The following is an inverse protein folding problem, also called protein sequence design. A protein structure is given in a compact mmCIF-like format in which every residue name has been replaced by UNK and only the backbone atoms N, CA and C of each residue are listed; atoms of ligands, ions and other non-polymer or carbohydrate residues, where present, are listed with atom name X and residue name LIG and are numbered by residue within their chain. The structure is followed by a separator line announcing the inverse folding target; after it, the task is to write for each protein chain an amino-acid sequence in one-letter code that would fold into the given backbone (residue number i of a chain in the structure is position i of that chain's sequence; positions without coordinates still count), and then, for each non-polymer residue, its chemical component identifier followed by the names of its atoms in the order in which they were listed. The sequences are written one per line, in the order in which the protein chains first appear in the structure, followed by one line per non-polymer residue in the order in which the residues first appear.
data_IF_838061993856
#
_entry.id   IF_838061993856
#
_cell.length_a   1.000
_cell.length_b   1.000
_cell.length_c   1.000
_cell.angle_alpha   90.00
_cell.angle_beta   90.00
_cell.angle_gamma   90.00
#
_symmetry.space_group_name_H-M   'P 1'
#
loop_
_entity.id
_entity.type
_entity.pdbx_description
1 polymer ?
#
# COMPACT_ATOMS: atom_id res chain seq x y z
N UNK A 1 -24.64 -19.46 -18.97
CA UNK A 1 -23.91 -20.53 -17.50
C UNK A 1 -23.81 -19.08 -16.46
N UNK A 2 -24.50 -19.09 -15.62
CA UNK A 2 -24.38 -18.08 -14.54
C UNK A 2 -22.93 -18.42 -13.87
N UNK A 3 -21.88 -17.44 -14.21
CA UNK A 3 -20.71 -17.49 -13.18
C UNK A 3 -20.80 -16.88 -11.77
N UNK A 4 -20.95 -18.15 -11.12
CA UNK A 4 -21.92 -17.69 -9.58
C UNK A 4 -20.55 -17.11 -9.19
N UNK A 5 -20.56 -15.90 -8.78
CA UNK A 5 -19.81 -14.78 -8.07
C UNK A 5 -20.52 -14.67 -6.41
N UNK A 6 -19.25 -15.75 -5.58
CA UNK A 6 -19.72 -15.43 -4.54
C UNK A 6 -19.49 -14.41 -3.63
N UNK A 7 -20.16 -13.44 -2.95
CA UNK A 7 -20.47 -12.32 -2.06
C UNK A 7 -18.89 -12.11 -1.23
N UNK A 8 -18.14 -13.38 -1.06
CA UNK A 8 -16.98 -12.82 -0.80
C UNK A 8 -15.96 -12.30 -1.86
N UNK A 9 -16.46 -12.76 -3.29
CA UNK A 9 -15.28 -12.53 -4.02
C UNK A 9 -15.79 -10.90 -5.09
N UNK A 10 -16.80 -10.53 -4.64
CA UNK A 10 -17.37 -8.73 -4.56
C UNK A 10 -16.84 -8.07 -3.39
N UNK A 11 -16.71 -8.88 -2.32
CA UNK A 11 -16.41 -7.84 -1.26
C UNK A 11 -15.04 -7.69 -1.42
N UNK A 12 -14.40 -8.60 -1.96
CA UNK A 12 -12.43 -8.22 -1.30
C UNK A 12 -12.09 -7.67 -3.08
N UNK A 13 -13.03 -7.26 -3.90
CA UNK A 13 -13.21 -6.73 -5.30
C UNK A 13 -13.05 -5.24 -5.00
N UNK A 14 -13.85 -5.03 -4.12
CA UNK A 14 -14.12 -4.25 -3.63
C UNK A 14 -13.38 -3.02 -2.43
N UNK A 15 -12.67 -4.22 -1.41
CA UNK A 15 -11.81 -4.23 -0.64
C UNK A 15 -10.29 -3.67 -1.40
N UNK A 16 -10.15 -4.70 -1.98
CA UNK A 16 -8.88 -4.10 -3.49
C UNK A 16 -8.45 -2.59 -3.78
N UNK A 17 -9.83 -1.90 -4.32
CA UNK A 17 -10.34 -0.98 -5.36
C UNK A 17 -10.07 0.14 -4.16
N UNK A 18 -11.01 0.06 -3.13
CA UNK A 18 -10.89 1.07 -2.05
C UNK A 18 -9.43 1.37 -1.62
N UNK A 19 -9.03 0.28 -1.04
CA UNK A 19 -7.73 0.05 -0.55
C UNK A 19 -6.65 0.44 -1.76
N UNK A 20 -6.34 0.20 -2.75
CA UNK A 20 -5.70 0.58 -3.83
C UNK A 20 -6.05 2.14 -4.08
N UNK A 21 -6.84 2.49 -4.29
CA UNK A 21 -7.65 3.81 -3.95
C UNK A 21 -6.84 4.59 -3.54
N UNK A 22 -7.19 4.36 -2.18
CA UNK A 22 -6.36 5.49 -0.73
C UNK A 22 -4.74 5.04 -1.23
N UNK A 23 -4.52 4.60 -1.63
CA UNK A 23 -3.05 3.92 -1.61
C UNK A 23 -2.96 4.59 -2.67
N UNK A 24 -3.20 5.09 -3.70
CA UNK A 24 -2.65 5.95 -5.10
C UNK A 24 -2.65 7.35 -4.30
N UNK A 25 -3.92 8.21 -4.17
CA UNK A 25 -4.17 9.42 -3.39
C UNK A 25 -2.70 9.84 -2.32
N UNK A 26 -2.61 8.73 -1.39
CA UNK A 26 -1.71 8.55 -0.60
C UNK A 26 -0.32 8.71 -0.98
N UNK A 27 -0.10 7.80 -2.51
CA UNK A 27 1.32 7.70 -2.87
C UNK A 27 1.76 9.04 -3.43
N UNK A 28 0.59 9.51 -4.42
CA UNK A 28 0.50 11.07 -5.11
C UNK A 28 0.89 12.21 -4.08
N UNK A 29 0.19 12.24 -2.54
CA UNK A 29 0.50 13.29 -1.63
C UNK A 29 1.47 13.58 -1.36
N UNK A 30 2.76 12.04 -1.38
CA UNK A 30 3.73 11.87 -0.65
C UNK A 30 4.63 12.34 -1.61
N UNK A 31 4.45 12.10 -2.96
CA UNK A 31 5.04 12.50 -4.19
C UNK A 31 5.06 14.22 -4.54
N UNK A 32 3.92 14.75 -4.39
CA UNK A 32 4.05 16.31 -3.79
C UNK A 32 4.93 16.70 -3.14
N UNK A 33 4.77 16.23 -1.85
CA UNK A 33 5.44 16.55 -0.83
C UNK A 33 6.92 16.48 -1.07
N UNK A 34 7.63 15.43 -1.81
CA UNK A 34 8.81 15.00 -2.24
C UNK A 34 9.18 16.00 -3.32
N UNK A 35 8.71 16.29 -3.99
CA UNK A 35 8.56 17.56 -5.41
C UNK A 35 8.57 18.63 -4.87
N UNK A 36 7.36 19.45 -3.63
CA UNK A 36 7.76 20.27 -3.06
C UNK A 36 9.05 20.87 -2.47
N UNK A 37 9.79 19.71 -1.57
CA UNK A 37 11.08 19.21 -0.03
C UNK A 37 11.90 19.93 -1.65
N UNK A 38 12.26 19.34 -2.70
CA UNK A 38 13.68 19.16 -3.72
C UNK A 38 13.31 20.54 -4.44
N UNK A 39 12.07 21.25 -4.82
CA UNK A 39 12.07 22.68 -5.06
C UNK A 39 12.48 23.94 -4.62
N UNK A 40 12.56 23.64 -2.68
CA UNK A 40 12.92 24.36 -1.94
C UNK A 40 14.29 24.44 -1.92
N UNK A 41 14.68 22.95 -1.48
CA UNK A 41 16.02 22.47 -1.61
C UNK A 41 17.33 23.09 -2.88
N UNK A 42 16.15 22.74 -3.57
CA UNK A 42 17.17 23.47 -4.96
C UNK A 42 17.03 25.16 -5.29
N UNK A 43 16.02 25.63 -4.69
CA UNK A 43 16.05 27.40 -4.15
C UNK A 43 16.73 27.75 -3.31
N UNK A 44 17.58 26.71 -2.29
CA UNK A 44 18.44 27.05 -1.34
C UNK A 44 19.95 26.60 -1.79
N UNK A 45 19.82 26.33 -3.29
CA UNK A 45 21.17 25.74 -3.81
C UNK A 45 21.63 24.89 -2.87
N UNK A 46 20.94 24.22 -2.19
CA UNK A 46 21.41 22.46 -2.02
C UNK A 46 21.03 21.68 -3.07
N UNK A 47 21.61 20.91 -3.75
CA UNK A 47 21.48 19.79 -4.64
C UNK A 47 21.50 18.21 -3.78
N UNK A 48 20.79 18.64 -2.88
CA UNK A 48 20.28 17.08 -2.11
C UNK A 48 18.64 16.32 -2.51
N UNK A 49 19.27 15.61 -3.48
CA UNK A 49 17.88 14.37 -4.00
C UNK A 49 17.47 13.75 -2.92
N UNK A 50 16.39 14.02 -2.15
CA UNK A 50 15.73 12.41 -1.04
C UNK A 50 15.73 11.56 -1.83
N UNK A 51 16.31 10.43 -2.50
CA UNK A 51 16.30 9.33 -3.28
C UNK A 51 15.15 8.14 -2.27
N UNK A 52 15.74 8.25 -0.79
CA UNK A 52 14.83 7.14 -0.18
C UNK A 52 13.73 7.68 0.25
N UNK A 53 13.26 9.10 -0.08
CA UNK A 53 11.92 9.51 -0.39
C UNK A 53 10.71 9.16 -0.89
N UNK A 54 12.05 9.56 -1.97
CA UNK A 54 11.55 9.31 -3.61
C UNK A 54 10.72 7.65 -3.46
N UNK A 55 11.56 7.09 -3.93
CA UNK A 55 11.54 5.57 -3.63
C UNK A 55 10.72 5.00 -3.00
N UNK A 56 10.23 5.46 -1.49
CA UNK A 56 9.30 5.29 -0.97
C UNK A 56 7.62 5.14 -1.21
N UNK A 57 7.61 6.97 -2.25
CA UNK A 57 6.86 7.60 -2.49
C UNK A 57 6.02 6.51 -3.93
N UNK A 58 7.30 6.69 -4.39
CA UNK A 58 6.88 5.50 -5.65
C UNK A 58 6.64 4.16 -5.27
N UNK A 59 6.77 3.60 -4.48
CA UNK A 59 6.29 2.31 -3.76
C UNK A 59 5.19 2.22 -3.27
N UNK A 60 4.73 3.15 -2.60
CA UNK A 60 3.31 3.24 -2.36
C UNK A 60 2.01 3.62 -3.00
N UNK A 61 2.76 4.50 -3.92
CA UNK A 61 1.79 4.38 -5.32
C UNK A 61 1.52 3.40 -6.35
N UNK A 62 2.94 2.17 -6.55
CA UNK A 62 2.88 1.35 -7.28
C UNK A 62 2.06 0.26 -6.71
N UNK A 63 2.44 0.17 -5.03
CA UNK A 63 0.89 -0.34 -4.66
C UNK A 63 -0.11 -0.08 -4.22
N UNK A 64 -0.67 0.87 -4.19
CA UNK A 64 -2.02 1.41 -4.74
C UNK A 64 -2.06 0.88 -6.22
N UNK A 65 -1.69 1.05 -7.39
CA UNK A 65 -1.93 0.71 -8.54
C UNK A 65 -2.19 -0.70 -8.56
N UNK A 66 -1.33 -1.48 -8.22
CA UNK A 66 -1.31 -3.25 -7.87
C UNK A 66 -2.56 -3.01 -7.39
N UNK A 67 -3.00 -2.77 -6.42
CA UNK A 67 -4.09 -3.26 -5.95
C UNK A 67 -5.25 -2.27 -6.58
N UNK A 68 -5.56 -1.94 -7.19
CA UNK A 68 -6.42 -1.09 -8.00
C UNK A 68 -7.07 -2.11 -8.89
N UNK A 69 -5.92 -2.16 -9.82
CA UNK A 69 -6.01 -3.54 -11.06
C UNK A 69 -6.26 -5.07 -10.79
N UNK A 70 -5.41 -5.26 -9.67
CA UNK A 70 -6.28 -6.64 -8.75
C UNK A 70 -7.48 -7.01 -8.74
N UNK A 71 -7.81 -5.42 -7.92
CA UNK A 71 -9.56 -5.56 -7.66
C UNK A 71 -10.17 -5.64 -8.95
N UNK A 72 -10.06 -5.16 -9.56
CA UNK A 72 -10.58 -4.62 -11.11
C UNK A 72 -10.56 -6.35 -11.74
N UNK A 73 -9.74 -6.84 -11.86
CA UNK A 73 -9.14 -8.07 -12.21
C UNK A 73 -10.25 -9.45 -11.41
N UNK A 74 -10.53 -9.29 -9.93
CA UNK A 74 -11.61 -10.10 -9.01
C UNK A 74 -12.59 -9.36 -9.91
N UNK A 75 -13.50 -8.73 -10.20
CA UNK A 75 -14.17 -7.95 -11.14
C UNK A 75 -13.82 -8.62 -12.18
N UNK A 76 -14.66 -8.80 -13.26
CA UNK A 76 -14.30 -10.12 -14.58
C UNK A 76 -13.62 -11.28 -14.29
N UNK A 77 -13.39 -11.53 -12.91
CA UNK A 77 -12.63 -13.07 -12.62
C UNK A 77 -11.09 -13.76 -13.87
N UNK A 78 -10.52 -12.30 -13.60
CA UNK A 78 -9.43 -12.27 -14.61
C UNK A 78 -8.51 -13.42 -14.30
N UNK A 79 -7.84 -14.94 -14.55
CA UNK A 79 -6.52 -15.51 -14.02
C UNK A 79 -5.52 -15.22 -13.38
N UNK A 80 -4.78 -13.81 -13.85
CA UNK A 80 -3.89 -12.96 -13.39
C UNK A 80 -4.44 -11.79 -12.01
N UNK A 81 -5.63 -12.07 -12.07
CA UNK A 81 -6.21 -10.91 -10.75
C UNK A 81 -6.04 -12.01 -8.93
N UNK A 82 -5.51 -13.26 -9.33
CA UNK A 82 -4.96 -14.02 -8.34
C UNK A 82 -3.61 -13.62 -7.67
N UNK A 83 -2.72 -13.38 -9.18
CA UNK A 83 -1.31 -13.13 -8.94
C UNK A 83 -1.00 -11.94 -8.67
N UNK A 84 -1.70 -11.22 -9.37
CA UNK A 84 -1.81 -9.64 -8.50
C UNK A 84 -2.19 -9.60 -7.13
N UNK A 85 -3.10 -10.07 -6.57
CA UNK A 85 -3.65 -9.76 -4.74
C UNK A 85 -2.58 -10.53 -4.34
N UNK A 86 -1.96 -11.24 -4.59
CA UNK A 86 -0.92 -11.84 -3.74
C UNK A 86 0.70 -10.51 -3.73
N UNK A 87 1.08 -10.27 -5.29
CA UNK A 87 1.59 -9.32 -5.56
C UNK A 87 1.56 -7.67 -4.09
N UNK A 88 0.00 -8.07 -4.64
CA UNK A 88 -0.22 -6.50 -3.54
C UNK A 88 -0.32 -7.36 -2.39
N UNK A 89 -0.16 -7.91 -1.41
CA UNK A 89 -0.45 -8.70 0.15
C UNK A 89 1.34 -8.71 0.23
N UNK A 90 2.14 -8.62 -0.81
CA UNK A 90 3.93 -8.77 -0.92
C UNK A 90 4.25 -7.01 -0.31
N UNK A 91 3.69 -6.20 -1.59
CA UNK A 91 3.74 -5.42 -1.55
C UNK A 91 3.67 -3.56 -0.24
N UNK A 92 2.07 -3.89 0.13
CA UNK A 92 1.71 -3.60 1.83
C UNK A 92 2.80 -4.61 2.48
N UNK A 93 2.72 -5.75 2.63
CA UNK A 93 4.17 -6.34 3.57
C UNK A 93 5.66 -5.39 3.35
N UNK A 94 5.99 -5.29 2.70
CA UNK A 94 7.33 -4.61 1.73
C UNK A 94 7.07 -2.83 2.30
N UNK A 95 6.04 -2.51 1.96
CA UNK A 95 5.57 -0.97 2.45
C UNK A 95 6.02 -0.68 3.99
N UNK A 96 5.16 -1.82 4.69
CA UNK A 96 5.36 -1.51 5.96
C UNK A 96 6.44 -1.85 6.77
N UNK A 97 7.28 -2.40 6.25
CA UNK A 97 9.16 -2.78 7.04
C UNK A 97 9.28 -1.66 6.67
N UNK A 98 9.62 -1.08 5.36
CA UNK A 98 9.99 0.03 4.57
C UNK A 98 9.59 1.49 5.32
N UNK A 99 8.35 1.38 5.81
CA UNK A 99 7.11 2.69 6.79
C UNK A 99 8.32 2.39 8.15
N UNK A 100 8.24 1.17 8.79
CA UNK A 100 9.06 0.68 10.18
C UNK A 100 10.07 1.40 10.59
N UNK A 101 11.18 0.70 8.94
CA UNK A 101 12.57 1.46 9.00
C UNK A 101 13.00 2.96 8.72
N UNK A 102 11.40 3.79 8.06
CA UNK A 102 11.83 4.84 7.57
C UNK A 102 11.55 5.83 9.16
N UNK A 103 10.89 5.50 9.89
CA UNK A 103 10.39 6.19 10.91
C UNK A 103 10.83 6.78 11.56
N UNK A 104 11.57 5.87 11.96
CA UNK A 104 12.71 6.08 13.53
C UNK A 104 14.08 7.14 12.69
N UNK A 105 14.38 6.55 11.57
CA UNK A 105 15.17 7.79 10.56
C UNK A 105 14.66 9.04 10.24
N UNK A 106 13.70 9.40 10.53
CA UNK A 106 12.88 11.05 10.49
C UNK A 106 12.86 11.74 11.61
N UNK A 107 12.41 9.92 12.76
CA UNK A 107 12.19 11.21 14.10
C UNK A 107 13.74 11.59 14.52
N UNK A 108 14.59 10.88 13.91
CA UNK A 108 16.15 10.75 14.48
C UNK A 108 16.82 12.01 14.04
N UNK A 109 16.30 12.60 12.90
CA UNK A 109 16.74 13.91 12.11
C UNK A 109 16.44 14.91 12.51
N UNK A 110 15.15 15.39 13.02
CA UNK A 110 14.49 16.45 14.09
C UNK A 110 14.88 15.92 15.44
N UNK A 111 15.54 17.01 16.08
CA UNK A 111 15.79 16.27 17.21
C UNK A 111 15.04 16.06 18.89
N UNK A 112 14.36 15.32 18.29
CA UNK A 112 13.56 14.50 19.20
C UNK A 112 13.87 13.76 20.33
N UNK A 113 14.36 14.53 21.57
CA UNK A 113 14.81 13.39 22.45
C UNK A 113 13.62 12.57 23.37
N UNK A 114 13.27 11.83 23.14
CA UNK A 114 12.36 10.62 23.16
C UNK A 114 11.88 11.15 24.79
N UNK A 115 12.45 11.59 25.83
CA UNK A 115 11.36 12.16 26.81
C UNK A 115 10.91 13.29 26.55
N UNK A 116 10.75 14.00 25.31
CA UNK A 116 9.47 14.57 25.72
C UNK A 116 8.66 15.12 23.57
N UNK A 117 8.27 14.06 23.59
CA UNK A 117 7.61 13.39 22.89
C UNK A 117 6.01 14.33 22.93
N UNK A 118 6.05 15.64 22.29
CA UNK A 118 4.51 16.44 22.56
C UNK A 118 3.42 15.36 22.45
N UNK A 119 1.75 15.57 22.89
CA UNK A 119 0.90 14.97 22.28
C UNK A 119 0.93 15.24 20.57
N UNK A 120 1.15 16.22 20.43
CA UNK A 120 0.89 16.22 18.72
C UNK A 120 2.05 15.24 17.82
N UNK A 121 3.02 14.98 18.72
CA UNK A 121 4.43 14.12 17.79
C UNK A 121 3.56 12.66 18.42
N UNK A 122 2.77 12.49 19.46
CA UNK A 122 2.31 11.10 19.91
C UNK A 122 1.41 11.11 18.85
N UNK A 123 0.29 11.73 18.85
CA UNK A 123 -0.81 11.38 17.73
C UNK A 123 -0.05 11.27 16.05
N UNK A 124 0.78 11.80 15.51
CA UNK A 124 1.25 11.92 14.58
C UNK A 124 2.25 10.53 14.34
N UNK A 125 2.83 10.13 15.16
CA UNK A 125 3.57 8.43 15.01
C UNK A 125 2.18 7.37 15.49
N UNK A 126 1.13 7.60 16.13
CA UNK A 126 0.15 6.72 16.13
C UNK A 126 -0.78 6.64 14.72
N UNK A 127 -0.98 7.79 14.42
CA UNK A 127 -1.90 7.80 12.60
C UNK A 127 -0.49 7.44 11.91
N UNK A 128 0.25 7.56 11.86
CA UNK A 128 1.30 6.94 10.89
C UNK A 128 1.33 5.45 11.04
N UNK A 129 1.60 5.23 12.18
CA UNK A 129 2.07 3.42 12.50
C UNK A 129 0.10 2.70 11.88
N UNK A 130 -0.77 3.38 12.54
CA UNK A 130 -1.95 2.92 12.09
C UNK A 130 -2.13 2.73 10.19
N UNK A 131 -1.97 3.70 9.67
CA UNK A 131 -1.84 3.47 7.98
C UNK A 131 -0.89 2.81 7.44
N UNK A 132 0.22 2.71 7.99
CA UNK A 132 1.73 1.99 7.20
C UNK A 132 1.67 0.46 7.91
N UNK A 133 1.33 0.56 8.88
CA UNK A 133 1.31 -0.51 9.50
C UNK A 133 0.21 -1.61 10.13
N UNK A 134 -0.58 -1.05 11.09
CA UNK A 134 -1.45 -1.45 11.62
C UNK A 134 -2.78 -2.22 10.40
N UNK A 135 -2.86 -1.38 9.14
CA UNK A 135 -3.92 -1.51 8.52
C UNK A 135 -2.98 -2.69 7.04
N UNK A 136 -2.73 -1.89 7.29
CA UNK A 136 -1.46 -2.99 5.72
C UNK A 136 -1.35 -4.50 6.00
N UNK A 137 -1.24 -4.79 7.01
CA UNK A 137 -0.24 -6.27 7.34
C UNK A 137 -1.61 -6.88 7.45
N UNK A 138 -2.74 -6.82 8.11
CA UNK A 138 -3.83 -7.67 8.44
C UNK A 138 -4.33 -7.80 7.31
N UNK A 139 -4.78 -6.82 6.18
CA UNK A 139 -5.19 -6.75 4.71
C UNK A 139 -4.50 -7.87 3.77
N UNK A 140 -2.78 -8.17 3.99
CA UNK A 140 -2.10 -8.65 3.51
C UNK A 140 -2.13 -10.31 4.13
N UNK A 141 -2.63 -9.89 5.34
CA UNK A 141 -3.05 -11.42 5.78
C UNK A 141 -3.69 -12.10 5.27
N UNK A 142 -4.99 -11.13 5.07
CA UNK A 142 -6.44 -11.36 4.67
C UNK A 142 -6.14 -12.46 3.43
N UNK A 143 -5.32 -11.31 2.57
CA UNK A 143 -5.20 -11.92 1.07
C UNK A 143 -4.78 -12.95 1.01
N UNK A 144 -3.69 -12.86 1.87
CA UNK A 144 -2.59 -14.61 1.86
C UNK A 144 -3.72 -16.03 2.03
N UNK A 145 -4.53 -15.24 2.92
CA UNK A 145 -5.46 -16.57 3.43
C UNK A 145 -6.66 -17.10 2.69
N UNK A 146 -7.52 -15.85 1.83
CA UNK A 146 -8.51 -16.29 1.16
C UNK A 146 -8.19 -16.53 0.06
N UNK A 147 -6.98 -16.15 -0.72
CA UNK A 147 -6.21 -16.60 -2.03
C UNK A 147 -5.35 -17.28 -2.24
N UNK A 148 -5.33 -18.37 -0.63
CA UNK A 148 -4.22 -19.53 -0.72
C UNK A 148 -5.52 -20.56 -1.05
N UNK A 149 -6.52 -20.42 -0.45
CA UNK A 149 -7.79 -21.30 -0.22
C UNK A 149 -7.95 -21.96 -1.58
N UNK A 150 -8.46 -23.67 -1.69
CA UNK A 150 -8.42 -24.49 -2.82
C UNK A 150 -9.46 -23.84 -3.91
N UNK A 151 -10.79 -23.28 -3.08
CA UNK A 151 -12.24 -23.20 -3.75
C UNK A 151 -11.64 -21.55 -4.54
N UNK A 152 -10.99 -20.89 -4.13
CA UNK A 152 -10.48 -19.35 -5.16
C UNK A 152 -9.41 -19.78 -6.21
N UNK A 153 -8.82 -21.01 -6.27
CA UNK A 153 -8.14 -21.54 -6.83
C UNK A 153 -8.32 -21.56 -8.43
N UNK A 154 -9.57 -22.90 -7.91
CA UNK A 154 -10.69 -23.75 -8.83
C UNK A 154 -11.60 -22.05 -9.56
N UNK A 155 -11.81 -21.37 -8.92
CA UNK A 155 -12.89 -20.54 -9.91
C UNK A 155 -11.75 -19.20 -10.65
N UNK A 156 -10.63 -19.13 -10.43
CA UNK A 156 -9.90 -18.40 -11.04
C UNK A 156 -8.96 -19.21 -12.77
N UNK A 157 -9.17 -20.52 -12.13
CA UNK A 157 -8.43 -20.97 -13.33
C UNK A 157 -9.49 -21.39 -14.57
N UNK A 158 -10.89 -21.57 -13.92
CA UNK A 158 -12.11 -21.73 -14.91
C UNK A 158 -11.87 -20.41 -15.50
N UNK A 159 -11.84 -19.67 -15.14
CA UNK A 159 -11.56 -18.23 -16.08
C UNK A 159 -10.53 -17.92 -17.26
N UNK A 160 -9.90 -19.54 -17.39
CA UNK A 160 -8.76 -19.40 -19.00
C UNK A 160 -9.41 -20.44 -19.95
N UNK A 161 -10.88 -20.97 -19.21
CA UNK A 161 -11.36 -21.91 -20.77
C UNK A 161 -12.52 -20.92 -21.47
N UNK A 162 -12.79 -19.99 -21.19
CA UNK A 162 -13.87 -18.98 -21.71
C UNK A 162 -13.26 -17.54 -22.13
#
# INVERSE_FOLDING_TARGET
MEKDRTGGMTAMAVLNIILGGIGILNGLFLLLGALYLMSELLRMGAFYIPIARLAFCLLILATGVVGLIAGLGIFRLRPWARALSLAYAGLLILSSVVSYLAVPMIATIGTYDIGSISADGLMRLIIFGAIYVALPVPYSVLLCVVFYKPAWKATFARGRTA
#
